data_IF_370275619466
#
_entry.id   IF_370275619466
#
_cell.length_a   1.000
_cell.length_b   1.000
_cell.length_c   1.000
_cell.angle_alpha   90.00
_cell.angle_beta   90.00
_cell.angle_gamma   90.00
#
_symmetry.space_group_name_H-M   'P 1'
#
loop_
_entity.id
_entity.type
_entity.pdbx_description
1 polymer ?
#
# COMPACT_ATOMS: atom_id res chain seq x y z
N UNK A 1 -6.90 -42.74 4.98
CA UNK A 1 -5.53 -42.09 5.62
C UNK A 1 -5.44 -40.41 4.65
N UNK A 2 -5.59 -39.13 5.62
CA UNK A 2 -5.30 -38.03 5.20
C UNK A 2 -4.00 -37.89 5.74
N UNK A 3 -3.03 -37.73 4.60
CA UNK A 3 -1.78 -37.00 5.08
C UNK A 3 -1.84 -35.89 5.34
N UNK A 4 -2.06 -34.24 6.23
CA UNK A 4 -2.06 -33.23 6.04
C UNK A 4 -0.68 -32.84 5.21
N UNK A 5 -1.30 -32.22 3.89
CA UNK A 5 0.07 -31.88 3.52
C UNK A 5 0.55 -30.50 4.27
N UNK A 6 1.72 -30.30 4.52
CA UNK A 6 2.34 -29.71 5.40
C UNK A 6 2.95 -28.46 4.44
N UNK A 7 1.78 -27.47 4.16
CA UNK A 7 1.88 -26.10 3.80
C UNK A 7 3.05 -25.81 4.91
N UNK A 8 4.43 -25.46 4.06
CA UNK A 8 5.77 -24.49 5.12
C UNK A 8 5.27 -23.27 5.19
N UNK A 9 4.97 -22.64 5.47
CA UNK A 9 4.78 -20.93 6.02
C UNK A 9 6.33 -20.39 5.44
N UNK A 10 6.03 -19.18 4.60
CA UNK A 10 6.90 -18.39 4.50
C UNK A 10 7.73 -18.32 6.01
N UNK A 11 9.16 -18.18 5.96
CA UNK A 11 9.39 -17.72 7.60
C UNK A 11 9.08 -16.51 7.74
N UNK A 12 8.09 -15.55 8.79
CA UNK A 12 7.80 -14.58 9.22
C UNK A 12 6.26 -14.18 8.22
N UNK A 13 5.72 -15.25 7.92
CA UNK A 13 4.43 -15.08 7.91
C UNK A 13 3.29 -15.16 8.69
N UNK A 14 2.61 -13.72 8.88
CA UNK A 14 1.29 -13.91 10.16
C UNK A 14 0.08 -14.25 9.74
N UNK A 15 -0.64 -15.24 10.08
CA UNK A 15 -1.84 -15.42 10.12
C UNK A 15 -3.50 -14.58 10.29
N UNK A 16 -4.02 -14.58 9.44
CA UNK A 16 -5.10 -13.46 9.89
C UNK A 16 -6.45 -14.33 9.42
N UNK A 17 -7.40 -14.66 10.21
CA UNK A 17 -8.92 -15.15 10.04
C UNK A 17 -9.42 -13.93 9.32
N UNK A 18 -9.86 -13.97 8.22
CA UNK A 18 -11.11 -13.66 7.44
C UNK A 18 -11.72 -12.36 8.31
N UNK A 19 -12.88 -13.32 8.93
CA UNK A 19 -13.50 -12.59 10.11
C UNK A 19 -12.49 -11.46 10.38
N UNK A 20 -11.41 -11.32 10.89
CA UNK A 20 -10.31 -10.35 11.75
C UNK A 20 -10.26 -9.10 10.75
N UNK A 21 -11.21 -9.55 9.14
CA UNK A 21 -10.12 -8.20 8.35
C UNK A 21 -10.40 -6.96 8.70
N UNK A 22 -11.79 -6.58 9.20
CA UNK A 22 -12.44 -5.65 9.39
C UNK A 22 -11.44 -4.77 10.66
N UNK A 23 -11.41 -5.38 11.72
CA UNK A 23 -10.57 -5.27 12.79
C UNK A 23 -9.01 -5.33 12.31
N UNK A 24 -8.28 -5.98 11.19
CA UNK A 24 -7.26 -5.56 11.33
C UNK A 24 -7.34 -4.61 10.34
N UNK A 25 -8.21 -3.89 9.61
CA UNK A 25 -7.99 -2.53 8.84
C UNK A 25 -8.09 -1.04 9.88
N UNK A 26 -8.51 -1.49 10.84
CA UNK A 26 -8.69 -0.42 11.60
C UNK A 26 -7.23 -0.42 13.08
N UNK A 27 -6.29 -1.21 12.92
CA UNK A 27 -5.10 -1.06 13.56
C UNK A 27 -3.90 -1.64 12.33
N UNK A 28 -4.20 -1.88 11.11
CA UNK A 28 -2.86 -1.52 10.38
C UNK A 28 -2.84 0.03 9.61
N UNK A 29 -1.66 0.55 10.22
CA UNK A 29 -0.84 1.81 10.30
C UNK A 29 0.26 2.39 9.02
N UNK A 30 0.04 3.32 8.33
CA UNK A 30 0.73 3.67 7.43
C UNK A 30 2.05 3.20 8.04
N UNK A 31 3.50 2.66 7.10
CA UNK A 31 4.64 2.47 8.18
C UNK A 31 5.75 3.29 7.09
N UNK A 32 5.41 3.16 5.69
CA UNK A 32 6.20 3.60 4.96
C UNK A 32 5.81 3.81 3.39
N UNK A 33 5.74 5.42 2.83
CA UNK A 33 5.85 5.47 1.67
C UNK A 33 7.20 6.11 0.55
N UNK A 34 7.54 5.13 -0.16
CA UNK A 34 8.36 5.59 -1.59
C UNK A 34 7.94 6.36 -2.23
N UNK A 35 8.94 6.95 -2.88
CA UNK A 35 8.39 7.88 -4.17
C UNK A 35 9.84 7.51 -5.27
N UNK A 36 9.10 7.21 -6.28
CA UNK A 36 10.10 7.30 -7.20
C UNK A 36 9.92 8.65 -8.52
N UNK A 37 10.53 9.43 -8.19
CA UNK A 37 10.70 10.21 -9.40
C UNK A 37 11.58 9.73 -10.88
N UNK A 38 10.52 9.94 -11.83
CA UNK A 38 11.41 9.79 -13.25
C UNK A 38 12.42 10.82 -13.40
N UNK A 39 13.34 11.22 -13.74
CA UNK A 39 14.48 12.54 -14.27
C UNK A 39 13.67 13.08 -15.37
N UNK A 40 13.18 11.99 -16.76
CA UNK A 40 12.40 12.17 -17.60
C UNK A 40 11.15 12.74 -17.50
N UNK A 41 10.49 13.60 -18.35
CA UNK A 41 9.15 14.18 -17.82
C UNK A 41 8.20 13.28 -18.40
N UNK A 42 8.34 11.87 -19.03
CA UNK A 42 7.53 11.08 -19.49
C UNK A 42 6.55 9.81 -18.67
N UNK A 43 7.52 9.95 -17.61
CA UNK A 43 6.91 8.84 -16.72
C UNK A 43 6.25 9.73 -15.86
N UNK A 44 5.07 8.89 -15.29
CA UNK A 44 4.40 9.97 -14.39
C UNK A 44 5.42 9.28 -12.44
N UNK A 45 4.32 10.09 -11.49
CA UNK A 45 5.72 9.89 -10.12
C UNK A 45 5.15 8.21 -9.72
N UNK A 46 5.69 7.68 -9.66
CA UNK A 46 4.80 6.28 -8.69
C UNK A 46 5.79 6.18 -7.31
N UNK A 47 5.58 5.00 -6.83
CA UNK A 47 5.93 4.75 -5.59
C UNK A 47 5.38 3.13 -5.18
N UNK A 48 5.72 3.43 -3.60
CA UNK A 48 5.11 1.95 -2.85
C UNK A 48 4.63 2.62 -1.31
N UNK A 49 3.63 2.18 -0.92
CA UNK A 49 3.03 2.65 0.11
C UNK A 49 2.97 1.33 1.03
N UNK A 50 3.64 1.08 2.14
CA UNK A 50 3.73 0.37 3.20
C UNK A 50 2.63 0.23 4.55
N UNK A 51 1.85 -0.45 5.16
CA UNK A 51 1.07 -0.47 6.37
C UNK A 51 0.98 -1.73 6.88
N UNK A 52 1.22 -1.43 7.81
CA UNK A 52 1.88 -2.63 9.12
C UNK A 52 0.76 -2.60 10.27
N UNK A 53 0.25 -4.16 10.77
CA UNK A 53 0.27 -3.91 12.28
C UNK A 53 1.18 -4.50 13.09
N UNK A 54 2.03 -4.01 13.81
CA UNK A 54 2.73 -4.73 14.89
C UNK A 54 1.91 -5.71 16.14
N UNK A 55 2.58 -6.78 16.21
CA UNK A 55 2.38 -7.65 17.39
C UNK A 55 3.51 -7.86 18.30
N UNK A 56 3.44 -8.73 19.51
CA UNK A 56 4.78 -8.46 20.47
C UNK A 56 5.84 -9.05 19.75
N UNK A 57 5.67 -10.06 19.02
CA UNK A 57 6.96 -10.87 18.06
C UNK A 57 6.91 -10.66 16.69
N UNK A 58 5.52 -10.50 16.08
CA UNK A 58 5.85 -10.32 14.64
C UNK A 58 5.29 -8.77 13.90
N UNK A 59 5.05 -8.58 12.77
CA UNK A 59 4.36 -7.26 12.07
C UNK A 59 3.93 -8.03 10.85
N UNK A 60 2.95 -7.89 11.22
CA UNK A 60 1.87 -8.27 9.55
C UNK A 60 2.19 -6.88 8.60
N UNK A 61 2.26 -6.84 7.41
CA UNK A 61 2.61 -6.18 6.22
C UNK A 61 1.96 -5.92 5.10
N UNK A 62 1.02 -5.13 4.59
CA UNK A 62 0.80 -5.17 3.31
C UNK A 62 1.42 -3.80 2.62
N UNK A 63 1.77 -4.18 1.37
CA UNK A 63 2.35 -3.07 0.27
C UNK A 63 1.91 -3.11 -1.04
N UNK A 64 1.53 -1.83 -1.63
CA UNK A 64 1.23 -1.99 -2.89
C UNK A 64 1.75 -0.64 -3.88
N UNK A 65 1.77 -0.73 -5.02
CA UNK A 65 2.46 0.35 -5.70
C UNK A 65 1.41 1.79 -6.14
N UNK A 66 1.57 2.18 -6.60
CA UNK A 66 0.54 3.49 -6.92
C UNK A 66 1.48 4.76 -7.75
N UNK A 67 0.37 5.27 -8.32
CA UNK A 67 1.16 6.24 -9.48
C UNK A 67 0.07 7.47 -9.35
N UNK A 68 0.89 8.81 -9.90
CA UNK A 68 0.15 10.23 -9.54
C UNK A 68 -0.22 10.56 -11.35
N UNK A 69 -1.79 10.13 -11.60
CA UNK A 69 -2.17 10.10 -12.64
C UNK A 69 -2.58 11.81 -12.92
N UNK A 70 -2.65 12.79 -11.73
CA UNK A 70 -3.12 13.94 -11.98
C UNK A 70 -2.14 14.87 -10.39
N UNK A 71 -1.97 16.09 -11.04
CA UNK A 71 -1.97 17.08 -9.75
C UNK A 71 -2.50 16.18 -8.86
N UNK A 72 -1.92 16.07 -6.98
CA UNK A 72 -2.73 15.66 -6.13
C UNK A 72 -3.68 14.50 -6.26
N UNK A 73 -3.63 13.40 -7.35
CA UNK A 73 -4.54 12.47 -7.91
C UNK A 73 -3.61 11.20 -7.96
N UNK A 74 -3.35 10.54 -6.55
CA UNK A 74 -3.09 9.33 -6.88
C UNK A 74 -4.21 7.92 -7.10
N UNK A 75 -3.68 7.07 -7.65
CA UNK A 75 -4.38 5.56 -7.80
C UNK A 75 -3.33 4.29 -7.58
N UNK A 76 -4.11 3.42 -6.89
CA UNK A 76 -3.21 2.14 -7.59
C UNK A 76 -2.81 1.60 -8.79
N UNK A 77 -2.00 1.23 -8.73
CA UNK A 77 -1.45 0.57 -10.18
C UNK A 77 -1.98 -0.48 -10.28
N UNK A 78 -2.10 -1.68 -9.85
CA UNK A 78 -2.79 -2.71 -9.83
C UNK A 78 -3.66 -3.36 -8.68
N UNK A 79 -4.92 -2.87 -8.26
CA UNK A 79 -5.35 -3.27 -6.95
C UNK A 79 -5.52 -4.77 -6.64
N UNK A 80 -5.19 -5.81 -7.37
CA UNK A 80 -5.37 -6.97 -7.04
C UNK A 80 -3.60 -7.56 -7.05
N UNK A 81 -2.94 -6.82 -7.01
CA UNK A 81 -1.28 -7.08 -6.75
C UNK A 81 -0.64 -6.21 -5.31
N UNK A 82 -1.32 -6.88 -4.34
CA UNK A 82 -1.01 -6.73 -2.46
C UNK A 82 0.08 -7.40 -2.46
N UNK A 83 1.27 -7.05 -2.15
CA UNK A 83 2.49 -8.00 -1.36
C UNK A 83 2.20 -8.07 -0.08
N UNK A 84 2.13 -9.46 0.51
CA UNK A 84 2.05 -9.00 1.54
C UNK A 84 2.92 -10.71 2.44
N UNK A 85 3.55 -10.17 3.82
CA UNK A 85 3.47 -11.32 4.58
C UNK A 85 2.18 -12.15 5.56
N UNK A 86 1.09 -11.49 5.18
CA UNK A 86 -0.24 -12.43 5.97
C UNK A 86 -0.49 -13.25 4.97
N UNK A 87 -0.91 -14.17 5.78
CA UNK A 87 -1.36 -16.13 5.24
C UNK A 87 -3.01 -15.40 6.02
N UNK A 88 -4.44 -15.54 4.99
CA UNK A 88 -5.28 -15.25 5.42
C UNK A 88 -5.92 -16.73 5.16
N UNK A 89 -7.04 -16.63 6.09
CA UNK A 89 -7.18 -18.11 6.71
C UNK A 89 -8.98 -18.22 6.15
N UNK A 90 -9.96 -18.86 5.95
CA UNK A 90 -11.27 -19.13 6.03
C UNK A 90 -11.65 -19.41 7.92
N UNK A 91 -12.95 -19.43 7.82
CA UNK A 91 -13.60 -19.92 8.89
C UNK A 91 -13.19 -21.34 9.86
N UNK A 92 -12.43 -22.03 8.45
CA UNK A 92 -12.26 -23.29 8.88
C UNK A 92 -10.38 -23.61 9.00
N UNK A 93 -10.04 -22.09 9.50
CA UNK A 93 -8.18 -22.04 9.67
C UNK A 93 -7.72 -22.44 8.41
N UNK A 94 -8.45 -22.43 6.98
CA UNK A 94 -7.68 -23.22 6.05
C UNK A 94 -7.10 -21.63 5.06
N UNK A 95 -5.83 -21.96 4.93
CA UNK A 95 -5.15 -20.93 4.00
C UNK A 95 -6.54 -20.61 2.54
N UNK A 96 -6.70 -19.34 2.28
CA UNK A 96 -7.44 -18.76 1.29
C UNK A 96 -7.03 -19.43 -0.21
N UNK A 97 -8.00 -19.43 -0.93
CA UNK A 97 -7.43 -19.52 -2.25
C UNK A 97 -7.16 -18.16 -2.82
N UNK A 98 -6.16 -18.53 -4.05
CA UNK A 98 -5.43 -17.29 -4.76
C UNK A 98 -6.06 -16.19 -5.21
N UNK A 99 -7.10 -16.17 -5.54
CA UNK A 99 -8.36 -15.75 -6.31
C UNK A 99 -9.08 -14.73 -4.96
N UNK A 100 -9.37 -15.48 -3.90
CA UNK A 100 -10.20 -14.67 -2.92
C UNK A 100 -9.02 -13.82 -2.00
N UNK A 101 -8.00 -14.57 -1.93
CA UNK A 101 -6.59 -13.63 -1.16
C UNK A 101 -6.69 -13.18 -1.94
N UNK A 102 -6.47 -12.47 -3.20
CA UNK A 102 -6.18 -11.39 -3.84
C UNK A 102 -7.59 -10.54 -3.58
N UNK A 103 -8.46 -11.07 -4.03
CA UNK A 103 -9.83 -9.91 -3.27
C UNK A 103 -10.05 -9.48 -2.03
N UNK A 104 -9.57 -10.38 -1.17
CA UNK A 104 -9.28 -9.98 0.30
C UNK A 104 -8.72 -8.67 0.73
N UNK A 105 -7.46 -8.86 0.00
CA UNK A 105 -6.33 -7.61 0.68
C UNK A 105 -6.80 -6.51 -0.44
N UNK A 106 -7.27 -6.64 -1.59
CA UNK A 106 -7.95 -5.56 -2.61
C UNK A 106 -8.69 -4.60 -1.18
N UNK A 107 -10.16 -5.57 -0.92
CA UNK A 107 -11.11 -4.95 0.03
C UNK A 107 -10.02 -4.50 1.19
N UNK A 108 -9.14 -4.81 1.83
CA UNK A 108 -8.09 -4.03 2.56
C UNK A 108 -7.90 -2.81 2.21
N UNK A 109 -6.89 -2.87 1.02
CA UNK A 109 -6.52 -1.70 1.00
C UNK A 109 -7.74 -0.64 0.64
N UNK A 110 -8.65 -0.75 0.17
CA UNK A 110 -9.98 0.03 -0.41
C UNK A 110 -10.47 0.70 1.06
N UNK A 111 -10.18 0.58 2.65
CA UNK A 111 -10.84 0.79 3.39
C UNK A 111 -9.85 1.04 4.46
N UNK A 112 -8.30 1.34 4.22
CA UNK A 112 -7.40 2.44 4.30
C UNK A 112 -7.36 3.88 3.73
N UNK A 113 -7.09 4.78 4.71
CA UNK A 113 -6.99 5.96 4.22
C UNK A 113 -5.51 6.12 3.45
N UNK A 114 -4.95 5.94 2.66
CA UNK A 114 -4.09 5.71 2.00
C UNK A 114 -3.30 6.44 1.16
N UNK A 115 -4.43 7.06 0.33
CA UNK A 115 -3.66 8.57 -0.53
C UNK A 115 -2.99 9.20 0.56
N UNK A 116 -3.41 9.77 1.64
CA UNK A 116 -3.27 10.90 2.50
C UNK A 116 -1.59 10.68 2.54
N UNK A 117 -0.86 9.85 2.95
CA UNK A 117 0.35 9.78 3.71
C UNK A 117 0.78 9.74 2.00
N UNK A 118 0.45 9.19 1.31
CA UNK A 118 1.40 9.40 -0.13
C UNK A 118 1.21 10.87 -0.72
N UNK A 119 -0.29 11.51 -0.67
CA UNK A 119 0.10 12.56 -0.93
C UNK A 119 0.91 13.64 -0.18
N UNK A 120 1.27 13.43 1.33
CA UNK A 120 1.78 14.00 2.14
C UNK A 120 3.35 13.96 1.72
N UNK A 121 4.12 12.65 0.85
CA UNK A 121 5.19 12.30 0.79
C UNK A 121 5.37 13.11 -0.71
N UNK A 122 4.34 13.19 -1.40
CA UNK A 122 4.91 13.39 -2.89
C UNK A 122 4.82 15.11 -2.91
N UNK A 123 4.30 16.13 -1.27
CA UNK A 123 4.46 17.17 -0.77
C UNK A 123 5.62 17.60 -0.58
N UNK A 124 6.35 16.57 0.76
CA UNK A 124 7.63 17.10 1.18
C UNK A 124 8.49 16.94 -0.01
N UNK A 125 8.81 15.82 -1.14
CA UNK A 125 9.56 16.25 -1.88
C UNK A 125 9.52 16.88 -3.11
N UNK A 126 8.45 18.16 -3.30
CA UNK A 126 8.64 19.04 -3.98
C UNK A 126 9.40 20.53 -3.86
N UNK A 127 10.85 20.46 -4.36
CA UNK A 127 11.17 21.94 -4.08
C UNK A 127 10.34 23.13 -4.41
N UNK A 128 9.94 23.83 -3.27
CA UNK A 128 9.22 24.93 -3.32
C UNK A 128 9.29 25.60 -4.42
N UNK A 129 7.88 25.42 -5.19
CA UNK A 129 7.43 25.98 -6.08
C UNK A 129 6.71 27.28 -5.43
N UNK A 130 7.30 27.86 -4.57
CA UNK A 130 6.97 29.34 -4.20
C UNK A 130 7.88 30.26 -4.19
N UNK A 131 7.79 30.89 -5.28
CA UNK A 131 8.35 32.13 -5.88
C UNK A 131 7.80 32.26 -7.04
N UNK A 132 6.82 32.86 -7.23
CA UNK A 132 6.35 33.90 -8.13
C UNK A 132 6.57 35.25 -7.90
N UNK A 133 7.87 35.90 -8.30
CA UNK A 133 7.74 36.60 -8.60
C UNK A 133 7.18 37.32 -9.69
N UNK A 134 6.40 38.64 -10.27
CA UNK A 134 6.14 38.94 -11.07
C UNK A 134 7.28 40.39 -11.35
N UNK A 135 7.56 39.78 -12.39
CA UNK A 135 9.01 40.84 -13.13
C UNK A 135 8.01 41.34 -14.16
N UNK A 136 7.33 42.77 -13.78
CA UNK A 136 6.30 43.73 -14.77
C UNK A 136 7.98 44.10 -15.47
N UNK A 137 7.86 43.52 -16.82
CA UNK A 137 9.16 44.55 -17.92
C UNK A 137 8.26 45.51 -18.21
N UNK A 138 8.28 46.53 -17.35
CA UNK A 138 7.98 47.78 -17.96
C UNK A 138 8.73 47.78 -19.48
N UNK A 139 7.74 48.62 -20.34
CA UNK A 139 8.21 49.28 -21.41
C UNK A 139 9.53 50.62 -21.24
N UNK A 140 10.35 50.37 -21.96
CA UNK A 140 11.33 51.81 -22.55
C UNK A 140 12.30 51.08 -23.36
#
# INVERSE_FOLDING_TARGET
>A
MFMPTLIKLPEGSVCWPVAALSSAAQDVRHAQTSVHRNRSSERPTAGTTRWERCYADARAWVEWDWVEVGEGTVVQVDPLNVRSNVLLLDDHNRPLLSSRRRATLATLVYLLPWQGPVLDQLRLGEPSRRSGAPAERLAA
#
